data_IF_140907329662
#
_entry.id   IF_140907329662
#
_cell.length_a   1.000
_cell.length_b   1.000
_cell.length_c   1.000
_cell.angle_alpha   90.00
_cell.angle_beta   90.00
_cell.angle_gamma   90.00
#
_symmetry.space_group_name_H-M   'P 1'
#
loop_
_entity.id
_entity.type
_entity.pdbx_description
1 polymer ?
#
# COMPACT_ATOMS: atom_id res chain seq x y z
N UNK A 1 -55.26 9.32 59.08
CA UNK A 1 -54.80 9.98 57.78
C UNK A 1 -53.20 9.69 57.99
N UNK A 2 -52.44 8.82 57.70
CA UNK A 2 -50.94 8.55 57.84
C UNK A 2 -50.78 8.53 56.37
N UNK A 3 -50.17 9.14 56.22
CA UNK A 3 -48.92 9.23 54.51
C UNK A 3 -48.12 8.40 54.60
N UNK A 4 -47.69 7.59 53.98
CA UNK A 4 -46.73 6.86 53.33
C UNK A 4 -45.54 7.78 53.44
N UNK A 5 -44.14 7.20 54.31
CA UNK A 5 -42.84 7.71 54.27
C UNK A 5 -42.33 7.42 52.30
N UNK A 6 -41.75 7.63 51.74
CA UNK A 6 -41.16 7.64 50.65
C UNK A 6 -39.59 7.08 51.23
N UNK A 7 -39.61 5.34 51.10
CA UNK A 7 -38.64 4.44 51.16
C UNK A 7 -37.24 5.24 50.01
N UNK A 8 -36.38 5.92 50.44
CA UNK A 8 -35.00 6.05 49.91
C UNK A 8 -34.40 4.73 49.77
N UNK A 9 -34.40 4.43 48.05
CA UNK A 9 -33.17 3.49 47.90
C UNK A 9 -31.76 3.92 48.10
N UNK A 10 -31.10 3.86 49.11
CA UNK A 10 -30.32 4.22 49.61
C UNK A 10 -29.05 3.24 49.14
N UNK A 11 -29.15 2.91 47.90
CA UNK A 11 -28.73 1.99 46.76
C UNK A 11 -26.82 1.92 47.19
N UNK A 12 -26.28 1.62 47.66
CA UNK A 12 -24.89 1.22 48.21
C UNK A 12 -24.11 2.08 47.11
N UNK A 13 -23.86 3.43 47.47
CA UNK A 13 -22.94 4.35 46.98
C UNK A 13 -21.48 3.41 46.05
N UNK A 14 -21.18 2.56 47.33
CA UNK A 14 -19.43 2.19 47.12
C UNK A 14 -19.56 1.45 45.49
N UNK A 15 -20.74 0.33 45.59
CA UNK A 15 -20.72 -0.54 44.52
C UNK A 15 -20.58 0.02 42.94
N UNK A 16 -21.86 1.05 43.24
CA UNK A 16 -22.25 1.82 41.84
C UNK A 16 -21.23 2.31 41.62
N UNK A 17 -20.25 3.33 42.26
CA UNK A 17 -18.67 4.00 42.55
C UNK A 17 -17.94 3.02 41.70
N UNK A 18 -17.72 1.61 42.55
CA UNK A 18 -16.93 1.14 41.98
C UNK A 18 -17.15 0.28 40.48
N UNK A 19 -18.68 -0.12 40.00
CA UNK A 19 -18.88 -0.45 38.58
C UNK A 19 -18.52 1.03 37.65
N UNK A 20 -18.91 2.03 38.00
CA UNK A 20 -18.47 3.44 37.13
C UNK A 20 -17.23 3.67 36.93
N UNK A 21 -16.68 3.16 37.91
CA UNK A 21 -15.05 3.03 37.81
C UNK A 21 -14.34 1.86 36.79
N UNK A 22 -14.82 0.98 37.11
CA UNK A 22 -14.44 -0.12 36.28
C UNK A 22 -14.50 0.32 34.82
N UNK A 23 -16.01 0.41 34.53
CA UNK A 23 -16.50 0.46 32.98
C UNK A 23 -15.56 1.93 32.69
N UNK A 24 -15.37 2.90 33.16
CA UNK A 24 -14.53 3.67 32.54
C UNK A 24 -13.39 3.48 32.17
N UNK A 25 -12.79 2.90 33.72
CA UNK A 25 -11.35 2.47 33.00
C UNK A 25 -11.23 1.27 31.42
N UNK A 26 -11.80 0.54 31.60
CA UNK A 26 -12.53 -0.07 30.58
C UNK A 26 -12.48 -0.13 29.08
N UNK A 27 -13.30 1.03 29.62
CA UNK A 27 -13.68 1.92 28.07
C UNK A 27 -12.12 2.76 27.55
N UNK A 28 -11.85 3.16 28.85
CA UNK A 28 -10.52 4.40 28.04
C UNK A 28 -9.70 3.11 27.85
N UNK A 29 -8.88 1.90 28.27
CA UNK A 29 -8.36 1.09 27.68
C UNK A 29 -8.83 0.69 26.30
N UNK A 30 -10.25 0.90 26.14
CA UNK A 30 -10.50 0.16 24.44
C UNK A 30 -10.26 1.15 23.77
N UNK A 31 -10.49 1.98 24.25
CA UNK A 31 -10.43 3.34 23.27
C UNK A 31 -9.12 4.03 23.04
N UNK A 32 -8.09 3.21 24.18
CA UNK A 32 -6.75 3.42 23.60
C UNK A 32 -6.59 2.46 22.82
N UNK A 33 -6.53 1.29 22.80
CA UNK A 33 -6.29 0.31 21.84
C UNK A 33 -7.12 0.26 20.54
N UNK A 34 -7.50 0.58 20.34
CA UNK A 34 -8.72 1.07 19.37
C UNK A 34 -7.87 2.34 18.46
N UNK A 35 -7.32 3.46 19.09
CA UNK A 35 -6.11 4.18 18.88
C UNK A 35 -5.21 3.85 18.19
N UNK A 36 -4.35 3.34 18.88
CA UNK A 36 -3.32 2.34 18.45
C UNK A 36 -3.09 1.84 17.56
N UNK A 37 -4.58 0.77 17.21
CA UNK A 37 -4.66 0.08 16.01
C UNK A 37 -4.65 1.05 14.75
N UNK A 38 -5.91 1.73 15.06
CA UNK A 38 -6.00 2.86 13.57
C UNK A 38 -4.85 3.22 13.37
N UNK A 39 -3.85 4.25 14.02
CA UNK A 39 -2.94 4.58 14.07
C UNK A 39 -1.29 4.05 13.10
N UNK A 40 -1.30 3.02 13.13
CA UNK A 40 -0.45 2.21 12.69
C UNK A 40 -0.74 1.64 11.36
N UNK A 41 -1.79 1.90 10.80
CA UNK A 41 -2.26 1.20 9.56
C UNK A 41 -2.66 1.73 8.37
N UNK A 42 -2.22 3.60 8.37
CA UNK A 42 -2.62 4.77 7.40
C UNK A 42 -1.30 4.63 6.82
N UNK A 43 -1.11 3.84 5.46
CA UNK A 43 -0.43 3.41 4.39
C UNK A 43 -1.29 4.20 3.20
N UNK A 44 0.01 5.14 3.01
CA UNK A 44 -0.43 5.63 1.60
C UNK A 44 0.17 5.87 0.58
N UNK A 45 -1.09 4.91 -0.28
CA UNK A 45 -0.06 4.84 -1.80
C UNK A 45 -0.11 6.01 -3.05
N UNK A 46 0.87 6.01 -3.45
CA UNK A 46 1.40 7.58 -3.89
C UNK A 46 2.40 6.72 -4.98
N UNK A 47 2.19 7.46 -6.54
CA UNK A 47 3.38 7.21 -7.14
C UNK A 47 4.81 7.96 -7.00
N UNK A 48 5.53 8.05 -7.72
CA UNK A 48 6.93 8.45 -6.97
C UNK A 48 6.41 9.80 -7.32
N UNK A 49 6.56 10.32 -8.69
CA UNK A 49 6.06 12.02 -8.64
C UNK A 49 5.61 12.53 -8.08
N UNK A 50 4.63 11.91 -7.24
CA UNK A 50 3.97 13.02 -6.24
C UNK A 50 4.84 12.84 -4.89
N UNK A 51 5.21 12.08 -4.50
CA UNK A 51 6.23 11.86 -3.34
C UNK A 51 7.14 13.00 -3.56
N UNK A 52 7.73 12.82 -4.75
CA UNK A 52 9.01 13.39 -4.89
C UNK A 52 9.03 14.66 -5.49
N UNK A 53 7.71 15.63 -5.09
CA UNK A 53 7.45 16.40 -5.35
C UNK A 53 7.76 17.58 -4.37
N UNK A 54 7.53 17.34 -3.10
CA UNK A 54 7.82 17.63 -1.87
C UNK A 54 8.09 16.68 -0.97
N UNK A 55 9.54 15.38 -0.65
CA UNK A 55 10.15 14.55 0.06
C UNK A 55 9.65 14.65 1.38
N UNK A 56 10.24 16.21 2.30
CA UNK A 56 10.17 16.19 3.53
C UNK A 56 8.51 16.26 3.77
N UNK A 57 7.74 16.47 3.49
CA UNK A 57 6.01 16.09 3.90
C UNK A 57 6.07 14.38 4.63
N UNK A 58 6.80 13.74 3.55
CA UNK A 58 6.87 11.99 3.64
C UNK A 58 7.74 11.32 4.25
N UNK A 59 8.55 12.15 5.10
CA UNK A 59 9.44 11.62 5.24
C UNK A 59 9.68 10.71 7.02
N UNK A 60 9.29 9.65 7.05
CA UNK A 60 9.28 8.72 8.44
C UNK A 60 7.72 8.29 8.06
N UNK A 61 7.32 8.30 7.34
CA UNK A 61 5.50 7.65 6.77
C UNK A 61 5.97 6.42 6.09
N UNK A 62 4.74 5.67 6.07
CA UNK A 62 4.46 4.37 5.54
C UNK A 62 4.40 4.94 4.09
N UNK A 63 4.48 4.34 3.13
CA UNK A 63 4.27 4.38 2.11
C UNK A 63 4.59 3.31 0.97
N UNK A 64 3.26 3.35 0.27
CA UNK A 64 3.33 2.24 -1.02
C UNK A 64 3.68 3.12 -1.97
N UNK A 65 4.57 2.63 -3.06
CA UNK A 65 5.11 3.80 -3.93
C UNK A 65 4.82 2.86 -5.15
N UNK A 66 4.60 3.30 -6.06
CA UNK A 66 4.43 2.79 -7.51
C UNK A 66 4.95 3.50 -8.58
N UNK A 67 5.89 2.92 -9.12
CA UNK A 67 6.68 3.35 -10.34
C UNK A 67 7.06 2.27 -11.54
N UNK A 68 8.41 2.37 -11.72
CA UNK A 68 8.79 1.58 -12.34
C UNK A 68 10.83 1.09 -11.89
N UNK A 69 10.76 0.07 -12.03
CA UNK A 69 12.15 -0.42 -11.25
C UNK A 69 13.30 -0.37 -12.51
N UNK A 70 14.44 0.24 -11.87
CA UNK A 70 15.54 0.49 -12.86
C UNK A 70 16.75 0.45 -12.09
N UNK A 71 18.00 -0.04 -12.80
CA UNK A 71 19.31 0.16 -12.17
C UNK A 71 19.56 -0.77 -10.81
N UNK A 72 18.60 -2.35 -11.00
CA UNK A 72 18.84 -3.40 -9.93
C UNK A 72 20.12 -3.97 -9.95
N UNK A 73 20.70 -3.31 -8.83
CA UNK A 73 22.24 -4.15 -8.47
C UNK A 73 22.15 -4.43 -6.85
N UNK A 74 22.39 -6.23 -7.29
CA UNK A 74 22.60 -7.00 -5.85
C UNK A 74 24.03 -7.00 -5.53
N UNK A 75 24.15 -7.08 -4.06
CA UNK A 75 25.24 -7.49 -3.34
C UNK A 75 25.74 -8.50 -3.66
N UNK A 76 27.03 -9.27 -4.14
CA UNK A 76 27.24 -10.32 -4.52
C UNK A 76 27.18 -11.29 -2.94
N UNK A 77 26.69 -12.22 -2.55
CA UNK A 77 26.82 -13.21 -1.69
C UNK A 77 25.60 -12.26 0.01
N UNK A 78 24.82 -11.96 -0.62
CA UNK A 78 23.69 -11.03 0.03
C UNK A 78 22.45 -10.93 -0.82
N UNK A 79 21.22 -11.07 0.66
CA UNK A 79 20.47 -10.25 -0.46
C UNK A 79 19.71 -8.98 -0.77
N UNK A 80 20.57 -7.76 -0.36
CA UNK A 80 20.77 -6.91 -0.65
C UNK A 80 20.80 -6.51 -1.79
N UNK A 81 19.25 -5.36 -2.04
CA UNK A 81 18.78 -4.92 -3.26
C UNK A 81 18.99 -3.16 -3.53
N UNK A 82 20.13 -2.42 -4.35
CA UNK A 82 19.76 -1.30 -4.63
C UNK A 82 19.36 -1.21 -6.04
N UNK A 83 18.66 -0.20 -6.20
CA UNK A 83 17.76 0.08 -7.05
C UNK A 83 16.98 1.57 -7.02
N UNK A 84 16.24 1.61 -8.59
CA UNK A 84 15.44 3.13 -8.68
C UNK A 84 14.35 2.63 -9.14
N UNK A 85 13.23 3.58 -8.68
CA UNK A 85 12.00 3.60 -8.55
C UNK A 85 11.61 4.85 -9.31
N UNK A 86 11.23 4.93 -10.52
CA UNK A 86 11.01 6.25 -11.08
C UNK A 86 9.24 5.60 -11.99
N UNK A 87 9.08 7.30 -12.08
CA UNK A 87 7.24 7.38 -12.31
C UNK A 87 7.50 9.04 -12.94
N UNK A 88 6.83 9.35 -14.18
CA UNK A 88 7.17 10.71 -14.95
C UNK A 88 7.87 11.49 -14.84
N UNK A 89 9.47 10.95 -14.93
CA UNK A 89 10.50 11.44 -14.71
C UNK A 89 11.07 11.91 -13.36
N UNK A 90 10.15 11.51 -12.50
CA UNK A 90 10.99 11.61 -11.35
C UNK A 90 11.68 9.96 -10.52
N UNK A 91 12.76 10.01 -9.66
CA UNK A 91 13.59 8.78 -9.76
C UNK A 91 13.51 8.76 -8.09
N UNK A 92 13.55 7.36 -7.69
CA UNK A 92 13.96 7.20 -5.62
C UNK A 92 14.91 6.25 -5.93
N UNK A 93 16.02 6.35 -5.25
CA UNK A 93 16.84 5.18 -4.73
C UNK A 93 16.19 4.56 -3.74
N UNK A 94 16.01 3.53 -3.72
CA UNK A 94 15.92 2.38 -2.85
C UNK A 94 16.57 1.53 -2.53
N UNK A 95 16.38 0.86 -1.07
CA UNK A 95 17.15 0.09 -0.44
C UNK A 95 16.43 -1.41 -0.13
N UNK A 96 16.63 -2.55 -0.57
CA UNK A 96 15.26 -3.83 0.30
C UNK A 96 17.02 -4.82 0.63
N UNK A 97 16.63 -5.60 1.49
CA UNK A 97 17.05 -7.04 2.19
C UNK A 97 15.77 -7.80 2.46
N UNK A 98 15.92 -8.85 1.43
CA UNK A 98 14.70 -10.15 1.59
C UNK A 98 14.92 -10.63 -0.15
N UNK A 99 14.16 -11.64 -0.32
CA UNK A 99 13.77 -12.25 -1.64
C UNK A 99 12.99 -11.72 -2.29
N UNK A 100 13.39 -11.36 -3.74
CA UNK A 100 12.66 -10.30 -4.59
C UNK A 100 12.06 -11.65 -5.43
N UNK A 101 10.38 -11.23 -6.32
CA UNK A 101 9.92 -11.68 -7.10
C UNK A 101 10.64 -12.10 -8.53
N UNK A 102 10.25 -13.25 -9.02
CA UNK A 102 10.99 -13.37 -10.33
C UNK A 102 10.57 -12.67 -11.66
N UNK A 103 9.78 -12.00 -11.22
CA UNK A 103 8.97 -10.51 -11.73
C UNK A 103 10.12 -9.57 -11.24
N UNK A 104 10.76 -9.38 -10.85
CA UNK A 104 11.37 -8.33 -10.45
C UNK A 104 12.32 -8.11 -11.29
N UNK A 105 12.76 -7.16 -12.09
CA UNK A 105 13.58 -7.15 -13.50
C UNK A 105 13.60 -5.46 -13.44
N UNK A 106 14.54 -4.91 -14.19
CA UNK A 106 14.79 -3.54 -15.08
C UNK A 106 13.48 -3.29 -15.82
N UNK A 107 12.92 -2.58 -15.66
CA UNK A 107 11.71 -2.02 -16.61
C UNK A 107 9.93 -2.26 -15.85
N UNK A 108 10.67 -3.43 -14.73
CA UNK A 108 9.36 -4.15 -14.45
C UNK A 108 8.20 -2.97 -13.83
N UNK A 109 6.84 -2.72 -13.59
CA UNK A 109 6.15 -2.00 -12.48
C UNK A 109 6.22 -2.53 -11.05
N UNK A 110 6.20 -1.73 -10.22
CA UNK A 110 6.49 -2.68 -9.27
C UNK A 110 5.59 -1.59 -7.90
N UNK A 111 5.00 -2.05 -7.17
CA UNK A 111 5.13 -1.52 -5.99
C UNK A 111 5.57 -1.78 -4.24
N UNK A 112 6.58 -0.91 -4.51
CA UNK A 112 7.06 -0.93 -3.00
C UNK A 112 6.36 -0.47 -1.51
N UNK A 113 6.36 -1.25 -0.61
CA UNK A 113 5.79 -0.78 0.60
C UNK A 113 7.56 -0.31 1.36
N UNK A 114 7.20 0.78 2.57
CA UNK A 114 8.38 1.05 3.18
C UNK A 114 8.28 2.35 3.54
N UNK A 115 9.43 3.12 3.93
CA UNK A 115 9.16 4.29 4.65
C UNK A 115 10.33 5.42 3.50
N UNK A 116 10.24 6.64 3.40
CA UNK A 116 11.03 7.27 3.01
C UNK A 116 11.99 8.27 4.11
N UNK A 117 13.09 7.99 3.42
CA UNK A 117 14.16 8.81 4.15
C UNK A 117 15.27 9.64 3.51
N UNK A 118 15.83 10.63 4.15
CA UNK A 118 16.62 11.93 3.54
C UNK A 118 17.77 11.23 2.46
N UNK A 119 18.26 9.79 2.82
CA UNK A 119 18.74 8.99 2.12
C UNK A 119 18.26 7.93 1.10
N UNK A 120 17.26 8.10 0.96
CA UNK A 120 16.44 7.47 0.01
C UNK A 120 14.98 6.42 0.76
N UNK A 121 14.56 5.57 -0.19
CA UNK A 121 13.24 4.98 -0.10
C UNK A 121 13.85 3.52 0.98
N UNK A 122 13.48 2.65 2.39
CA UNK A 122 14.09 2.00 3.16
C UNK A 122 12.55 1.19 2.45
N UNK A 123 12.73 0.04 1.74
CA UNK A 123 12.12 -1.05 1.70
C UNK A 123 11.78 -2.13 3.24
N UNK A 124 10.47 -1.96 3.12
CA UNK A 124 10.16 -3.20 4.49
C UNK A 124 9.83 -4.43 4.07
N UNK A 125 10.47 -5.52 5.05
CA UNK A 125 10.37 -7.06 4.44
C UNK A 125 9.19 -7.23 3.64
N UNK A 126 9.55 -8.44 2.55
CA UNK A 126 8.28 -8.67 1.95
C UNK A 126 7.38 -7.21 0.99
N UNK A 127 8.36 -6.37 1.35
CA UNK A 127 7.68 -5.06 0.31
C UNK A 127 7.43 -4.76 -1.11
N UNK A 128 8.25 -5.60 -1.84
CA UNK A 128 8.37 -5.44 -2.83
C UNK A 128 7.42 -6.74 -3.62
N UNK A 129 6.64 -5.62 -4.19
CA UNK A 129 5.66 -6.62 -5.42
C UNK A 129 5.70 -5.93 -6.86
N UNK A 130 6.42 -6.62 -7.42
CA UNK A 130 6.45 -6.70 -9.17
C UNK A 130 4.56 -7.06 -9.82
N UNK A 131 4.60 -6.27 -10.74
CA UNK A 131 3.24 -6.81 -11.15
C UNK A 131 3.83 -7.57 -12.45
N UNK A 132 3.45 -8.65 -12.91
CA UNK A 132 3.58 -9.50 -14.42
C UNK A 132 2.76 -8.19 -15.62
N UNK A 133 3.74 -8.09 -16.59
CA UNK A 133 3.51 -7.37 -17.23
C UNK A 133 2.07 -8.58 -18.33
N UNK A 134 0.92 -8.19 -18.10
CA UNK A 134 -0.08 -8.95 -18.23
C UNK A 134 -0.31 -7.77 -19.70
N UNK A 135 -0.29 -8.20 -20.76
CA UNK A 135 -0.75 -7.86 -21.60
C UNK A 135 -2.15 -6.97 -22.31
N UNK A 136 -2.54 -6.14 -21.16
CA UNK A 136 -3.38 -5.40 -21.18
C UNK A 136 -3.42 -4.18 -21.63
N UNK A 137 -2.58 -3.86 -22.56
CA UNK A 137 -2.19 -2.63 -23.65
C UNK A 137 -4.22 -2.41 -23.94
N UNK A 138 -4.51 -1.83 -23.01
CA UNK A 138 -6.15 -1.30 -23.35
C UNK A 138 -5.23 -0.18 -24.14
N UNK A 139 -6.19 -1.18 -25.68
CA UNK A 139 -6.30 -0.52 -26.64
C UNK A 139 -6.56 0.39 -26.43
N UNK A 140 -5.77 1.78 -27.38
CA UNK A 140 -5.70 3.32 -27.61
C UNK A 140 -7.09 3.58 -28.23
N UNK A 141 -8.33 3.91 -27.51
CA UNK A 141 -10.04 4.24 -28.04
C UNK A 141 -8.95 4.90 -29.66
N UNK A 142 -9.20 4.93 -30.94
CA UNK A 142 -9.14 5.88 -31.79
C UNK A 142 -8.29 4.49 -33.25
N UNK A 143 -8.67 3.37 -33.79
CA UNK A 143 -7.99 3.10 -34.66
C UNK A 143 -9.38 2.18 -35.20
N UNK A 144 -10.12 3.09 -36.52
CA UNK A 144 -10.98 2.05 -37.39
C UNK A 144 -10.67 0.86 -38.11
N UNK A 145 -11.96 0.17 -37.63
CA UNK A 145 -11.55 -1.88 -38.83
C UNK A 145 -10.26 -1.21 -39.66
N UNK A 146 -9.77 -2.09 -39.16
CA UNK A 146 -8.76 -3.24 -40.81
C UNK A 146 -9.42 -4.88 -40.83
N UNK A 147 -10.86 -4.54 -41.30
CA UNK A 147 -11.15 -5.83 -41.35
C UNK A 147 -10.12 -6.85 -42.37
N UNK A 148 -9.49 -7.74 -42.04
CA UNK A 148 -8.73 -8.56 -42.79
C UNK A 148 -9.43 -9.52 -43.67
N UNK A 149 -9.67 -8.96 -44.84
CA UNK A 149 -10.24 -9.68 -46.15
C UNK A 149 -9.78 -10.85 -46.28
N UNK A 150 -10.19 -12.27 -46.40
CA UNK A 150 -9.33 -12.93 -47.00
C UNK A 150 -9.48 -13.06 -48.52
N UNK A 151 -7.96 -13.30 -48.76
CA UNK A 151 -8.07 -13.18 -50.59
C UNK A 151 -8.48 -14.74 -50.67
N UNK A 152 -8.98 -13.88 -52.13
CA UNK A 152 -9.62 -15.64 -52.97
C UNK A 152 -8.33 -16.16 -53.64
N UNK A 153 -8.86 -17.30 -53.07
CA UNK A 153 -8.14 -18.35 -54.20
C UNK A 153 -7.75 -18.27 -55.49
N UNK A 154 -6.26 -18.77 -55.83
CA UNK A 154 -6.39 -18.46 -57.39
C UNK A 154 -6.42 -20.52 -57.20
N UNK A 155 -7.03 -20.51 -58.17
CA UNK A 155 -7.01 -22.04 -58.98
C UNK A 155 -6.51 -21.78 -59.99
N UNK A 156 -5.34 -22.84 -60.10
CA UNK A 156 -4.62 -22.83 -61.31
C UNK A 156 -5.98 -24.31 -61.87
N UNK A 157 -5.91 -23.95 -62.73
CA UNK A 157 -6.17 -25.41 -64.08
C UNK A 157 -5.27 -25.52 -64.94
N UNK A 158 -5.02 -27.05 -64.44
CA UNK A 158 -4.13 -27.54 -65.63
C UNK A 158 -4.69 -27.87 -66.95
N UNK A 159 -4.49 -27.85 -67.87
CA UNK A 159 -4.44 -28.43 -69.07
C UNK A 159 -2.74 -28.51 -69.51
#
# INVERSE_FOLDING_TARGET
MSLPSPSQNIMSGSRTAKIAISTLVLGLAFSAMLYSSLAEDTQYYKHVDEVMTRPADWYGKRLLLHGHASDIRRKPDSLDYRFEVGFNGQLVKATYTGIVPDTFKDGSEVVIKGTLGPAGFIVEPDGVMAKCPSKYEAGKPGAPGQTSRPAPGTQSSAN
#
